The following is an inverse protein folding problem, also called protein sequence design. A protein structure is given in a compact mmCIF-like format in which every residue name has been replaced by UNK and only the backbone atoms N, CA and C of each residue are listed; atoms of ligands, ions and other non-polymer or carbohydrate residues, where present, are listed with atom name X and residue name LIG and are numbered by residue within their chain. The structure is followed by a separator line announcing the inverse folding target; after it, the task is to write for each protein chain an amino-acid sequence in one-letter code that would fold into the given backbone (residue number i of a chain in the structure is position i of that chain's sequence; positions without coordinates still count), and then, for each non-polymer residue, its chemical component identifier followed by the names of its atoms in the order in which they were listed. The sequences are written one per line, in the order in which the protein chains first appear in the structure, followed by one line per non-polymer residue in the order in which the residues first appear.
data_IF_626047537359
#
_entry.id   IF_626047537359
#
_cell.length_a   1.000
_cell.length_b   1.000
_cell.length_c   1.000
_cell.angle_alpha   90.00
_cell.angle_beta   90.00
_cell.angle_gamma   90.00
#
_symmetry.space_group_name_H-M   'P 1'
#
loop_
_entity.id
_entity.type
_entity.pdbx_description
1 polymer ?
#
# COMPACT_ATOMS: atom_id res chain seq x y z
N UNK A 1 -21.57 17.20 24.46
CA UNK A 1 -22.00 17.06 23.04
C UNK A 1 -21.57 17.43 22.16
N UNK A 2 -21.42 16.87 21.10
CA UNK A 2 -20.91 16.75 19.71
C UNK A 2 -21.53 18.42 19.09
N UNK A 3 -20.75 19.89 18.97
CA UNK A 3 -21.01 20.61 17.95
C UNK A 3 -20.82 19.81 17.08
N UNK A 4 -22.24 20.20 16.07
CA UNK A 4 -22.14 20.18 14.51
C UNK A 4 -22.50 21.31 14.26
N UNK A 5 -22.41 21.31 12.49
CA UNK A 5 -22.95 22.19 11.18
C UNK A 5 -23.90 22.11 10.69
N UNK A 6 -24.62 22.58 10.27
CA UNK A 6 -25.01 22.29 9.11
C UNK A 6 -24.97 22.68 7.54
N UNK A 7 -24.28 21.67 6.40
CA UNK A 7 -24.37 22.81 5.61
C UNK A 7 -24.33 21.40 4.04
N UNK A 8 -24.95 21.42 2.64
CA UNK A 8 -25.42 20.89 1.93
C UNK A 8 -26.01 19.68 2.38
N UNK A 9 -26.99 19.42 3.38
CA UNK A 9 -28.01 18.95 4.06
C UNK A 9 -27.42 17.94 4.97
N UNK A 10 -25.81 17.62 5.03
CA UNK A 10 -25.10 17.27 6.19
C UNK A 10 -24.76 17.76 7.64
N UNK A 11 -25.13 16.96 8.55
CA UNK A 11 -24.90 17.55 9.81
C UNK A 11 -23.18 16.96 9.71
N UNK A 12 -22.38 17.88 10.28
CA UNK A 12 -20.58 17.45 10.25
C UNK A 12 -20.35 17.92 11.47
N UNK A 13 -19.64 17.17 12.09
CA UNK A 13 -18.48 17.47 13.41
C UNK A 13 -17.98 18.87 13.37
N UNK A 14 -17.91 19.84 14.13
CA UNK A 14 -17.32 21.32 13.72
C UNK A 14 -15.83 20.71 13.79
N UNK A 15 -15.11 20.16 14.42
CA UNK A 15 -13.70 19.94 14.18
C UNK A 15 -13.73 19.90 12.58
N UNK A 16 -14.11 18.64 11.77
CA UNK A 16 -13.74 18.22 10.52
C UNK A 16 -14.39 19.65 9.71
N UNK A 17 -15.20 20.21 10.61
CA UNK A 17 -15.95 21.03 9.35
C UNK A 17 -14.74 22.16 9.26
N UNK A 18 -14.25 22.78 10.31
CA UNK A 18 -13.23 23.85 10.41
C UNK A 18 -11.76 23.53 10.01
N UNK A 19 -11.51 22.02 10.09
CA UNK A 19 -10.18 21.35 9.65
C UNK A 19 -10.32 21.82 7.92
N UNK A 20 -11.13 21.03 7.72
CA UNK A 20 -11.39 21.78 6.28
C UNK A 20 -11.29 23.27 5.48
N UNK A 21 -11.86 24.07 6.22
CA UNK A 21 -12.24 24.85 6.22
C UNK A 21 -11.14 25.83 6.30
N UNK A 22 -10.61 25.77 6.85
CA UNK A 22 -9.19 26.61 7.68
C UNK A 22 -8.03 26.24 7.56
N UNK A 23 -7.78 25.04 7.48
CA UNK A 23 -6.47 24.34 7.30
C UNK A 23 -5.94 23.55 5.35
N UNK A 24 -7.49 23.19 4.87
CA UNK A 24 -7.05 22.03 3.90
C UNK A 24 -7.54 22.79 2.71
N UNK A 25 -8.67 23.64 2.63
CA UNK A 25 -9.13 24.57 1.50
C UNK A 25 -8.18 25.42 0.91
N UNK A 26 -8.12 26.31 1.48
CA UNK A 26 -6.68 27.75 1.58
C UNK A 26 -5.96 27.00 0.48
N UNK A 27 -5.74 27.40 -0.67
CA UNK A 27 -4.82 27.87 -1.84
C UNK A 27 -5.22 26.31 -2.81
N UNK A 28 -6.33 25.92 -2.41
CA UNK A 28 -7.09 24.65 -3.49
C UNK A 28 -7.47 25.54 -4.74
N UNK A 29 -7.78 26.65 -4.76
CA UNK A 29 -8.97 27.21 -4.91
C UNK A 29 -10.32 27.05 -4.94
N UNK A 30 -10.93 25.67 -4.29
CA UNK A 30 -11.92 25.84 -3.69
C UNK A 30 -12.69 26.04 -2.37
N UNK A 31 -13.89 26.89 -2.54
CA UNK A 31 -14.67 27.34 -0.79
C UNK A 31 -14.92 26.70 -0.43
N UNK A 32 -14.92 25.78 1.15
CA UNK A 32 -15.01 24.89 1.85
C UNK A 32 -16.38 24.97 2.17
N UNK A 33 -17.42 26.06 1.93
CA UNK A 33 -18.88 25.95 1.69
C UNK A 33 -19.77 25.21 0.23
N UNK A 34 -18.60 25.32 -0.56
CA UNK A 34 -18.95 24.74 -1.86
C UNK A 34 -18.56 23.38 -1.88
N UNK A 35 -17.09 23.20 -1.25
CA UNK A 35 -16.81 21.82 -1.22
C UNK A 35 -18.00 20.92 -0.89
N UNK A 36 -18.77 21.32 0.61
CA UNK A 36 -19.57 20.52 1.58
C UNK A 36 -20.80 20.64 0.94
N UNK A 37 -21.42 21.35 -0.04
CA UNK A 37 -22.83 21.14 -0.62
C UNK A 37 -22.46 20.30 -1.75
N UNK A 38 -21.38 20.38 -2.39
CA UNK A 38 -21.14 19.11 -3.50
C UNK A 38 -21.02 17.83 -3.12
N UNK A 39 -20.40 17.49 -1.71
CA UNK A 39 -20.14 16.43 -0.69
C UNK A 39 -21.50 16.08 -0.30
N UNK A 40 -22.34 16.60 0.02
CA UNK A 40 -23.83 16.26 0.15
C UNK A 40 -24.38 16.04 -0.64
N UNK A 41 -24.20 16.54 -1.66
CA UNK A 41 -24.88 15.82 -3.15
C UNK A 41 -24.54 14.57 -3.27
N UNK A 42 -23.11 14.72 -3.60
CA UNK A 42 -22.50 13.09 -3.59
C UNK A 42 -22.84 12.20 -3.02
N UNK A 43 -23.10 12.76 -1.45
CA UNK A 43 -23.59 11.05 -0.54
C UNK A 43 -25.08 11.39 -0.90
N UNK A 44 -25.74 11.76 -1.27
CA UNK A 44 -27.44 11.63 -1.38
C UNK A 44 -27.29 10.42 -2.36
N UNK A 45 -26.62 11.01 -3.52
CA UNK A 45 -26.73 10.22 -4.89
C UNK A 45 -26.31 8.78 -4.73
N UNK A 46 -24.61 8.44 -3.71
CA UNK A 46 -24.05 7.39 -3.50
C UNK A 46 -23.98 6.13 -2.69
N UNK A 47 -24.59 7.50 -1.57
CA UNK A 47 -24.88 6.30 0.13
C UNK A 47 -25.40 5.31 -0.55
N UNK A 48 -26.77 5.48 -1.06
CA UNK A 48 -27.87 4.45 -1.21
C UNK A 48 -27.66 3.25 -2.26
N UNK A 49 -26.64 3.28 -3.29
CA UNK A 49 -26.07 2.17 -4.16
C UNK A 49 -24.90 1.66 -3.10
N UNK A 50 -24.18 2.12 -2.43
CA UNK A 50 -23.14 1.38 -1.86
C UNK A 50 -23.83 0.68 -0.49
N UNK A 51 -24.68 1.15 0.12
CA UNK A 51 -25.74 0.37 1.12
C UNK A 51 -26.44 -1.11 0.14
N UNK A 52 -26.55 -1.24 -1.24
CA UNK A 52 -27.34 -2.18 -1.80
C UNK A 52 -25.68 -2.73 -2.43
N UNK A 53 -24.73 -2.14 -2.09
CA UNK A 53 -24.02 -3.54 -2.52
C UNK A 53 -23.27 -4.02 -1.35
N UNK A 54 -23.41 -3.36 -0.20
CA UNK A 54 -23.53 -4.17 0.96
C UNK A 54 -24.51 -5.42 1.12
N UNK A 55 -25.31 -4.90 0.89
CA UNK A 55 -26.71 -5.89 0.91
C UNK A 55 -26.43 -7.00 -0.11
N UNK A 56 -25.94 -6.40 -1.16
CA UNK A 56 -25.56 -7.77 -2.13
C UNK A 56 -24.53 -8.42 -1.38
N UNK A 57 -23.53 -8.22 -0.77
CA UNK A 57 -22.40 -8.82 -0.38
C UNK A 57 -23.48 -9.54 0.70
N UNK A 58 -23.60 -9.24 1.74
CA UNK A 58 -24.14 -10.57 2.53
C UNK A 58 -25.70 -11.36 1.96
N UNK A 59 -26.27 -10.74 1.18
CA UNK A 59 -27.46 -12.07 0.25
C UNK A 59 -26.06 -13.36 -0.22
N UNK A 60 -25.12 -12.79 -1.30
CA UNK A 60 -24.34 -13.81 -1.14
C UNK A 60 -23.46 -14.37 -0.46
N UNK A 61 -23.07 -14.05 0.31
CA UNK A 61 -22.49 -14.56 1.22
C UNK A 61 -23.85 -15.95 2.36
N UNK A 62 -25.04 -15.46 2.52
CA UNK A 62 -26.09 -15.96 2.93
C UNK A 62 -26.43 -17.55 2.10
N UNK A 63 -26.25 -17.11 0.88
CA UNK A 63 -26.53 -18.22 -0.03
C UNK A 63 -25.40 -19.50 -0.15
N UNK A 64 -23.99 -18.91 -0.11
CA UNK A 64 -23.04 -19.66 0.48
C UNK A 64 -23.29 -20.60 1.32
N UNK A 65 -22.87 -19.82 2.62
CA UNK A 65 -22.92 -20.42 3.82
C UNK A 65 -24.16 -21.81 3.93
N UNK A 66 -25.59 -21.29 3.29
CA UNK A 66 -26.80 -22.52 2.92
C UNK A 66 -26.52 -23.39 2.53
N UNK A 67 -25.84 -23.37 1.63
CA UNK A 67 -25.53 -24.45 0.17
C UNK A 67 -24.56 -25.15 0.62
N UNK A 68 -23.38 -24.61 1.69
CA UNK A 68 -21.75 -25.62 2.98
C UNK A 68 -22.73 -26.14 3.88
N UNK A 69 -24.17 -25.70 4.61
CA UNK A 69 -24.43 -26.51 5.41
C UNK A 69 -25.67 -27.56 4.68
N UNK A 70 -25.76 -27.28 3.64
CA UNK A 70 -26.78 -28.32 3.19
C UNK A 70 -25.67 -29.83 2.40
N UNK A 71 -24.92 -29.65 2.29
CA UNK A 71 -24.43 -30.19 1.92
C UNK A 71 -22.69 -30.85 3.09
N UNK A 72 -23.12 -30.59 4.63
CA UNK A 72 -22.19 -30.91 5.50
C UNK A 72 -21.72 -32.35 5.40
N UNK A 73 -20.90 -32.64 5.84
CA UNK A 73 -20.02 -33.88 5.67
C UNK A 73 -20.02 -34.94 4.09
N UNK A 74 -20.11 -33.64 3.30
CA UNK A 74 -19.56 -34.04 1.75
C UNK A 74 -18.39 -33.73 1.22
N UNK A 75 -17.41 -34.32 0.84
CA UNK A 75 -16.44 -33.47 -0.11
C UNK A 75 -17.26 -32.40 -1.03
N UNK A 76 -16.70 -31.12 -1.16
CA UNK A 76 -17.58 -30.48 -1.99
C UNK A 76 -16.57 -31.27 -3.48
N UNK A 77 -17.78 -30.98 -4.60
CA UNK A 77 -17.89 -31.65 -6.13
C UNK A 77 -17.31 -29.78 -6.44
N UNK A 78 -16.56 -29.64 -7.38
CA UNK A 78 -16.11 -28.56 -7.60
C UNK A 78 -16.82 -28.19 -8.80
N UNK A 79 -17.70 -29.26 -9.98
CA UNK A 79 -18.06 -28.50 -10.75
C UNK A 79 -19.80 -27.94 -10.09
N UNK A 80 -20.34 -28.97 -9.04
CA UNK A 80 -21.78 -28.61 -8.76
C UNK A 80 -21.27 -26.99 -7.75
N UNK A 81 -20.06 -26.99 -7.20
CA UNK A 81 -19.97 -25.76 -6.66
C UNK A 81 -20.12 -24.59 -7.42
N UNK A 82 -18.85 -24.80 -8.72
CA UNK A 82 -18.70 -23.48 -9.94
C UNK A 82 -19.92 -23.03 -10.22
N UNK A 83 -20.75 -24.31 -10.96
CA UNK A 83 -22.43 -23.87 -11.39
C UNK A 83 -23.30 -23.07 -10.40
N UNK A 84 -23.43 -23.70 -9.03
CA UNK A 84 -23.50 -22.91 -8.41
C UNK A 84 -23.51 -21.02 -7.69
N UNK A 85 -22.16 -20.94 -7.87
CA UNK A 85 -21.42 -19.83 -7.83
C UNK A 85 -21.65 -18.88 -8.79
N UNK A 86 -21.99 -19.38 -9.94
CA UNK A 86 -22.53 -18.83 -11.01
C UNK A 86 -23.94 -18.87 -11.70
N UNK A 87 -24.63 -19.64 -10.79
CA UNK A 87 -25.98 -19.07 -10.82
C UNK A 87 -26.59 -18.39 -10.14
N UNK A 88 -26.08 -18.08 -8.70
CA UNK A 88 -26.14 -17.31 -7.59
C UNK A 88 -25.46 -15.48 -8.11
N UNK A 89 -24.83 -15.36 -9.10
CA UNK A 89 -24.17 -14.13 -10.07
C UNK A 89 -22.79 -13.90 -9.23
N UNK A 90 -22.58 -14.75 -8.55
CA UNK A 90 -20.66 -14.27 -7.63
C UNK A 90 -19.76 -14.87 -8.75
N UNK A 91 -20.02 -16.10 -9.74
CA UNK A 91 -19.24 -15.99 -10.66
C UNK A 91 -19.75 -15.20 -11.52
N UNK A 92 -19.24 -14.83 -12.66
CA UNK A 92 -19.62 -13.29 -13.36
C UNK A 92 -18.89 -14.38 -14.92
N UNK A 93 -19.73 -14.32 -16.32
CA UNK A 93 -19.07 -14.09 -17.15
C UNK A 93 -17.70 -13.48 -17.44
N UNK A 94 -16.48 -14.03 -18.02
CA UNK A 94 -15.73 -13.54 -18.42
C UNK A 94 -15.80 -12.24 -19.49
N UNK A 95 -15.36 -11.13 -19.36
CA UNK A 95 -15.18 -10.29 -20.54
C UNK A 95 -14.60 -10.28 -21.71
N UNK A 96 -14.47 -9.31 -22.92
CA UNK A 96 -13.73 -9.78 -24.14
C UNK A 96 -12.59 -9.29 -23.77
N UNK A 97 -11.68 -9.61 -24.34
CA UNK A 97 -10.33 -9.00 -24.05
C UNK A 97 -10.31 -7.70 -24.47
N UNK A 98 -9.52 -6.91 -23.39
CA UNK A 98 -9.14 -5.35 -23.83
C UNK A 98 -8.31 -5.09 -23.20
N UNK A 99 -7.81 -3.45 -23.77
CA UNK A 99 -6.57 -2.87 -22.91
C UNK A 99 -6.80 -1.41 -22.73
N UNK A 100 -6.48 -1.42 -21.23
CA UNK A 100 -6.76 -0.11 -19.71
C UNK A 100 -6.28 1.14 -20.90
N UNK A 101 -6.86 2.31 -20.54
CA UNK A 101 -6.22 3.26 -21.52
C UNK A 101 -5.89 5.06 -20.62
N UNK A 102 -5.72 4.38 -19.25
CA UNK A 102 -5.20 5.02 -18.03
C UNK A 102 -3.63 5.83 -18.18
N UNK A 103 -4.09 6.90 -18.29
CA UNK A 103 -2.90 7.78 -18.70
C UNK A 103 -2.14 8.89 -17.57
N UNK A 104 -1.24 9.61 -17.85
CA UNK A 104 -0.68 10.46 -16.69
C UNK A 104 -0.57 9.89 -15.70
N UNK A 105 0.22 9.09 -15.31
CA UNK A 105 0.44 7.98 -14.32
C UNK A 105 1.77 8.24 -14.05
N UNK A 106 2.74 8.62 -12.84
CA UNK A 106 3.66 8.66 -12.88
C UNK A 106 4.28 7.38 -12.76
N UNK A 107 5.92 7.69 -13.47
CA UNK A 107 6.79 6.60 -13.62
C UNK A 107 6.99 5.39 -12.77
N UNK A 108 7.28 5.93 -11.53
CA UNK A 108 7.06 4.91 -10.31
C UNK A 108 6.22 3.50 -9.92
N UNK A 109 4.69 4.48 -10.86
CA UNK A 109 3.50 3.23 -11.21
C UNK A 109 3.68 2.13 -12.07
N UNK A 110 4.15 2.99 -13.48
CA UNK A 110 4.12 2.82 -14.95
C UNK A 110 5.26 1.97 -15.41
N UNK A 111 7.00 2.30 -14.94
CA UNK A 111 8.23 1.60 -15.32
C UNK A 111 9.20 1.48 -14.60
N UNK A 112 9.18 1.69 -13.27
CA UNK A 112 9.68 1.22 -11.80
C UNK A 112 9.63 0.32 -11.45
N UNK A 113 9.94 -1.24 -11.55
CA UNK A 113 9.74 -2.21 -10.66
C UNK A 113 10.18 -1.80 -9.19
N UNK A 114 9.62 -1.91 -8.31
CA UNK A 114 10.85 -1.83 -6.51
C UNK A 114 9.84 -2.14 -5.86
N UNK A 115 9.95 -1.99 -4.60
CA UNK A 115 9.32 -2.53 -3.18
C UNK A 115 8.41 -1.17 -3.19
N UNK A 116 6.87 -1.52 -2.36
CA UNK A 116 6.28 -0.29 -2.37
C UNK A 116 5.73 -1.14 -0.26
N UNK A 117 6.12 0.41 0.60
CA UNK A 117 5.50 0.53 1.56
C UNK A 117 4.66 1.05 2.14
N UNK A 118 4.26 0.14 3.17
CA UNK A 118 2.73 0.51 3.92
C UNK A 118 2.86 1.05 5.46
N UNK A 119 2.59 2.14 5.83
CA UNK A 119 2.55 2.64 7.27
C UNK A 119 1.05 3.75 7.33
N UNK A 120 1.30 3.85 8.68
CA UNK A 120 -0.09 4.14 9.10
C UNK A 120 0.01 5.68 9.36
N UNK A 121 -0.57 6.45 8.48
CA UNK A 121 -0.83 7.98 8.65
C UNK A 121 -0.92 9.06 10.15
N UNK A 122 -1.43 8.43 10.57
CA UNK A 122 -2.20 8.37 12.10
C UNK A 122 -0.70 9.01 12.90
N UNK A 123 0.73 7.85 12.58
CA UNK A 123 1.64 8.36 13.00
C UNK A 123 2.94 8.83 11.88
N UNK A 124 2.74 10.72 12.63
CA UNK A 124 3.71 11.20 11.70
C UNK A 124 5.26 10.96 11.48
N UNK A 125 5.84 10.14 13.15
CA UNK A 125 7.19 9.87 12.74
C UNK A 125 7.05 9.30 11.22
N UNK A 126 6.26 7.95 10.87
CA UNK A 126 6.29 6.72 10.36
C UNK A 126 5.55 7.29 9.01
N UNK A 127 4.88 7.95 9.13
CA UNK A 127 4.84 9.00 7.40
C UNK A 127 6.15 9.72 7.39
N UNK A 128 6.79 10.07 8.20
CA UNK A 128 7.76 10.58 7.50
C UNK A 128 9.06 10.06 7.02
N UNK A 129 9.52 9.23 7.71
CA UNK A 129 10.10 8.13 7.35
C UNK A 129 10.01 7.43 6.01
N UNK A 130 8.53 6.98 6.06
CA UNK A 130 8.04 6.43 4.86
C UNK A 130 8.63 7.22 3.51
N UNK A 131 7.63 8.50 3.93
CA UNK A 131 8.30 9.37 2.32
C UNK A 131 9.85 9.39 2.51
N UNK A 132 10.68 9.25 2.81
CA UNK A 132 12.32 9.50 3.12
C UNK A 132 12.49 8.35 2.37
N UNK A 133 12.11 7.35 2.97
CA UNK A 133 12.59 5.94 2.52
C UNK A 133 12.83 5.35 0.93
N UNK A 134 12.48 6.73 0.32
CA UNK A 134 13.05 6.01 -0.99
C UNK A 134 14.61 6.09 -1.33
N UNK A 135 15.09 6.77 -0.81
CA UNK A 135 16.69 6.52 -0.66
C UNK A 135 17.18 6.31 0.80
N UNK A 136 17.76 5.12 1.01
CA UNK A 136 18.09 4.07 2.38
C UNK A 136 19.21 3.49 2.23
N UNK A 137 20.41 3.78 3.25
CA UNK A 137 21.71 3.36 3.47
C UNK A 137 21.54 1.85 3.58
N UNK A 138 22.18 1.36 2.31
CA UNK A 138 22.49 -0.10 2.20
C UNK A 138 23.15 -1.16 3.48
N UNK A 139 24.33 0.05 3.41
CA UNK A 139 25.44 -0.31 4.74
C UNK A 139 24.36 -0.35 6.22
N UNK A 140 23.89 0.64 6.59
CA UNK A 140 22.94 0.50 7.69
C UNK A 140 21.58 -0.48 7.54
N UNK A 141 21.23 -0.58 6.59
CA UNK A 141 20.10 -2.02 6.39
C UNK A 141 20.95 -3.34 6.69
N UNK A 142 22.50 -3.43 6.17
CA UNK A 142 23.09 -4.73 6.23
C UNK A 142 23.50 -4.57 7.86
N UNK A 143 23.82 -3.92 8.19
CA UNK A 143 24.83 -3.43 9.59
C UNK A 143 23.86 -3.91 10.58
N UNK A 144 22.18 -2.96 10.34
CA UNK A 144 21.61 -3.31 11.67
C UNK A 144 20.46 -4.34 11.76
N UNK A 145 20.54 -5.03 10.93
CA UNK A 145 19.57 -6.65 10.68
C UNK A 145 20.75 -7.78 10.53
N UNK A 146 20.33 -8.61 10.54
CA UNK A 146 20.64 -9.95 10.06
C UNK A 146 20.84 -10.65 8.97
N UNK A 147 20.78 -9.50 8.47
CA UNK A 147 21.06 -10.25 7.12
C UNK A 147 23.10 -10.60 6.78
N UNK A 148 23.65 -9.62 7.65
CA UNK A 148 24.69 -10.03 7.84
C UNK A 148 24.83 -11.15 9.45
N UNK A 149 25.25 -12.46 9.43
CA UNK A 149 24.97 -13.04 10.94
C UNK A 149 26.21 -12.30 11.75
N UNK A 150 26.11 -12.89 13.46
CA UNK A 150 26.52 -12.17 14.19
C UNK A 150 27.52 -13.03 14.95
N UNK A 151 28.25 -13.87 13.71
CA UNK A 151 29.05 -15.26 14.16
C UNK A 151 30.70 -14.73 14.10
N UNK A 152 31.85 -15.19 14.48
CA UNK A 152 32.95 -15.03 14.07
C UNK A 152 33.54 -13.35 14.81
N UNK A 153 32.95 -12.96 15.58
CA UNK A 153 33.08 -11.75 16.25
C UNK A 153 32.66 -10.39 15.64
N UNK A 154 31.90 -10.35 14.59
CA UNK A 154 30.36 -10.07 14.04
C UNK A 154 29.52 -9.57 14.79
N UNK A 155 29.75 -9.43 15.86
CA UNK A 155 28.13 -9.18 16.98
C UNK A 155 27.92 -7.43 16.80
N UNK A 156 26.67 -7.18 16.99
CA UNK A 156 26.51 -5.80 17.17
C UNK A 156 26.87 -5.59 17.66
N UNK A 157 27.19 -4.64 18.79
CA UNK A 157 27.28 -4.02 20.19
C UNK A 157 26.87 -2.27 20.26
N UNK A 158 27.25 -1.62 21.10
CA UNK A 158 26.76 -0.18 21.25
C UNK A 158 28.08 0.35 20.74
N UNK A 159 28.91 0.21 20.24
CA UNK A 159 30.08 0.57 19.02
C UNK A 159 30.07 0.42 18.05
N UNK A 160 30.35 0.90 17.07
CA UNK A 160 31.47 0.65 16.25
C UNK A 160 31.84 -0.80 15.96
N UNK A 161 31.37 -2.10 15.35
CA UNK A 161 32.46 -2.86 15.10
C UNK A 161 33.75 -3.35 13.45
N UNK A 162 34.31 -2.72 13.76
CA UNK A 162 34.87 -3.10 12.18
C UNK A 162 35.04 -4.10 11.90
N UNK A 163 34.89 -5.73 12.54
CA UNK A 163 35.02 -7.12 11.84
C UNK A 163 33.59 -7.48 11.22
N UNK A 164 32.42 -6.68 11.72
CA UNK A 164 30.90 -6.39 11.01
C UNK A 164 31.41 -5.86 10.07
N UNK A 165 31.57 -4.45 10.15
CA UNK A 165 31.86 -3.50 9.15
C UNK A 165 32.69 -3.41 7.67
N UNK A 166 33.59 -4.76 7.60
CA UNK A 166 34.53 -5.24 6.56
C UNK A 166 33.46 -6.42 6.35
N UNK A 167 32.77 -7.00 7.06
CA UNK A 167 31.64 -8.14 6.16
C UNK A 167 30.57 -6.85 5.58
N UNK A 168 30.11 -6.14 6.03
CA UNK A 168 29.13 -4.70 5.38
C UNK A 168 29.82 -4.51 4.11
N UNK A 169 31.16 -4.12 3.91
CA UNK A 169 31.46 -3.78 2.91
C UNK A 169 31.54 -4.47 1.89
N UNK A 170 32.23 -5.89 2.74
CA UNK A 170 32.76 -7.10 1.41
C UNK A 170 31.06 -7.30 0.51
N UNK A 171 29.99 -7.54 0.93
CA UNK A 171 28.63 -8.01 0.84
C UNK A 171 28.21 -6.93 -0.31
N UNK A 172 28.58 -5.50 -0.20
CA UNK A 172 28.16 -4.18 -0.62
C UNK A 172 28.74 -4.22 -1.86
N UNK A 173 30.53 -4.87 -1.81
CA UNK A 173 31.19 -4.76 -3.34
C UNK A 173 30.44 -5.50 -4.03
N UNK A 174 30.17 -7.11 -3.52
CA UNK A 174 29.70 -8.04 -4.26
C UNK A 174 28.49 -7.86 -4.76
N UNK A 175 27.81 -7.09 -4.23
CA UNK A 175 26.39 -6.60 -4.30
C UNK A 175 26.39 -5.62 -5.85
N UNK A 176 27.45 -4.83 -6.20
CA UNK A 176 27.94 -3.61 -6.99
C UNK A 176 28.62 -4.83 -8.17
N UNK A 177 29.27 -5.36 -7.70
CA UNK A 177 29.92 -6.49 -8.79
C UNK A 177 28.72 -7.26 -9.93
N UNK A 178 27.70 -7.74 -9.10
CA UNK A 178 26.58 -7.93 -9.60
C UNK A 178 25.74 -7.13 -10.35
N UNK A 179 25.25 -6.22 -10.24
CA UNK A 179 24.16 -5.30 -10.03
C UNK A 179 24.91 -4.01 -11.57
N UNK A 180 26.01 -3.70 -11.46
CA UNK A 180 26.75 -3.27 -12.33
C UNK A 180 28.19 -3.37 -12.42
N UNK A 181 28.56 -4.59 -12.43
CA UNK A 181 30.28 -5.35 -12.88
C UNK A 181 30.81 -4.41 -13.25
N UNK A 182 32.11 -4.39 -13.20
CA UNK A 182 33.34 -3.80 -14.47
C UNK A 182 33.28 -4.52 -15.31
N UNK A 183 34.06 -4.07 -16.51
CA UNK A 183 34.20 -4.74 -17.25
C UNK A 183 35.70 -5.66 -17.49
N UNK A 184 36.08 -5.44 -16.49
CA UNK A 184 37.92 -5.84 -15.44
C UNK A 184 38.17 -5.44 -14.10
N UNK A 185 38.32 -6.55 -13.44
CA UNK A 185 38.19 -6.77 -11.70
C UNK A 185 37.32 -6.66 -10.96
N UNK A 186 37.27 -6.69 -9.38
CA UNK A 186 35.88 -6.48 -9.05
C UNK A 186 36.25 -5.08 -8.35
N UNK A 187 35.00 -4.86 -7.53
CA UNK A 187 34.53 -3.14 -7.00
C UNK A 187 35.57 -3.53 -5.67
N UNK A 188 35.60 -4.57 -5.13
CA UNK A 188 36.78 -4.92 -3.91
C UNK A 188 38.23 -4.62 -4.36
N UNK A 189 38.22 -4.66 -5.68
CA UNK A 189 39.90 -4.10 -5.78
C UNK A 189 39.92 -2.10 -6.17
N UNK A 190 39.03 -1.54 -5.99
CA UNK A 190 38.72 -0.36 -6.46
C UNK A 190 39.55 0.30 -5.72
N UNK A 191 40.50 1.14 -5.77
CA UNK A 191 41.11 2.47 -4.95
C UNK A 191 40.51 3.88 -5.44
N UNK A 192 39.85 4.21 -5.95
CA UNK A 192 39.57 5.44 -6.67
C UNK A 192 38.56 5.88 -7.77
N UNK A 193 37.65 6.56 -7.87
CA UNK A 193 36.56 6.81 -8.23
C UNK A 193 36.84 8.23 -8.48
N UNK A 194 36.91 8.71 -10.76
CA UNK A 194 37.12 9.79 -11.18
C UNK A 194 36.59 9.94 -12.56
N UNK A 195 35.98 10.84 -12.81
CA UNK A 195 35.46 11.61 -13.46
C UNK A 195 36.07 11.74 -14.80
#
# INVERSE_FOLDING_TARGET
MANTVSVGGLKIDETLYRLVRDEIAPGTGVKADKFWAAFGQIVKDLAPKNRKLLEKRDALQQKIDAWCSARKNRPIDKEEYREFLTEIGYLVPEGKNFKVTTANVDPEITEIAGAQLVVPLDNARYALNAANARWGSLYDALYGTNVIPEEDGAEKGESYNPRRGAKVIAYTEEFLDKAIGLKRGSFSDVTRFSL
#
